data_IF_936065502895
#
_entry.id   IF_936065502895
#
_cell.length_a   1.000
_cell.length_b   1.000
_cell.length_c   1.000
_cell.angle_alpha   90.00
_cell.angle_beta   90.00
_cell.angle_gamma   90.00
#
_symmetry.space_group_name_H-M   'P 1'
#
loop_
_entity.id
_entity.type
_entity.pdbx_description
1 polymer ?
#
# COMPACT_ATOMS: atom_id res chain seq x y z
N UNK A 1 17.83 -7.04 -4.54
CA UNK A 1 18.53 -5.86 -3.44
C UNK A 1 18.63 -4.57 -4.49
N UNK A 2 18.49 -3.26 -3.81
CA UNK A 2 18.99 -1.91 -4.16
C UNK A 2 19.20 -1.46 -3.42
N UNK A 3 19.71 0.26 -3.28
CA UNK A 3 20.09 1.37 -2.73
C UNK A 3 18.72 1.95 -2.91
N UNK A 4 17.84 2.50 -1.65
CA UNK A 4 17.06 2.92 -1.98
C UNK A 4 17.28 4.30 -1.32
N UNK A 5 17.07 5.73 -1.84
CA UNK A 5 17.28 6.53 -1.30
C UNK A 5 16.10 7.80 -1.23
N UNK A 6 15.57 8.49 -0.29
CA UNK A 6 14.32 8.92 -0.39
C UNK A 6 14.38 10.34 1.19
N UNK A 7 12.99 10.86 0.82
CA UNK A 7 12.98 11.35 2.18
C UNK A 7 11.98 10.70 2.82
N UNK A 8 12.08 10.44 4.51
CA UNK A 8 11.14 9.45 5.01
C UNK A 8 11.13 10.18 5.88
N UNK A 9 9.65 9.71 6.76
CA UNK A 9 9.04 10.16 7.89
C UNK A 9 8.96 8.96 8.95
N UNK A 10 9.50 8.94 9.78
CA UNK A 10 9.73 7.83 11.21
C UNK A 10 7.92 8.01 11.56
N UNK A 11 7.55 9.31 11.47
CA UNK A 11 6.06 8.90 12.50
C UNK A 11 5.08 8.42 11.59
N UNK A 12 5.18 8.64 10.40
CA UNK A 12 4.29 8.60 8.94
C UNK A 12 4.60 6.86 8.20
N UNK A 13 5.95 6.54 8.99
CA UNK A 13 6.54 5.52 7.93
C UNK A 13 6.20 5.58 6.80
N UNK A 14 6.65 6.22 6.20
CA UNK A 14 6.56 6.56 4.76
C UNK A 14 7.61 7.00 3.78
N UNK A 15 7.82 6.53 3.00
CA UNK A 15 8.80 7.84 1.89
C UNK A 15 7.73 8.74 1.03
N UNK A 16 8.60 9.49 0.97
CA UNK A 16 7.89 11.01 0.14
C UNK A 16 9.02 11.43 -0.96
N UNK A 17 8.44 11.67 -2.37
CA UNK A 17 8.86 12.00 -3.05
C UNK A 17 9.85 13.66 -3.01
N UNK A 18 10.09 14.60 -3.74
CA UNK A 18 10.64 15.75 -3.66
C UNK A 18 9.48 16.27 -3.84
N UNK A 19 8.79 16.34 -4.39
CA UNK A 19 7.15 17.07 -4.83
C UNK A 19 6.54 17.20 -3.50
N UNK A 20 6.12 16.45 -2.27
CA UNK A 20 5.35 15.79 -1.71
C UNK A 20 6.21 16.09 -0.46
N UNK A 21 7.52 16.94 -0.29
CA UNK A 21 7.84 17.83 0.52
C UNK A 21 7.57 19.41 0.63
N UNK A 22 7.97 20.01 1.79
CA UNK A 22 8.08 21.79 1.78
C UNK A 22 9.02 21.23 2.96
N UNK A 23 9.90 23.11 3.06
CA UNK A 23 10.43 23.30 3.95
C UNK A 23 10.11 24.64 4.63
N UNK A 24 9.73 23.95 6.30
CA UNK A 24 8.79 24.59 7.19
C UNK A 24 9.88 25.13 8.24
N UNK A 25 10.03 26.18 9.10
CA UNK A 25 11.05 26.96 10.04
C UNK A 25 12.38 25.67 9.77
N UNK A 26 12.97 26.23 8.62
CA UNK A 26 14.31 25.44 8.45
C UNK A 26 14.39 23.77 8.60
N UNK A 27 13.24 22.87 8.46
CA UNK A 27 12.90 21.87 8.45
C UNK A 27 12.17 20.89 6.80
N UNK A 28 12.71 19.95 6.62
CA UNK A 28 11.86 19.42 6.00
C UNK A 28 10.85 18.45 6.01
N UNK A 29 9.59 18.60 5.71
CA UNK A 29 8.35 18.47 6.34
C UNK A 29 7.43 17.69 5.29
N UNK A 30 6.82 17.00 5.30
CA UNK A 30 5.56 16.14 4.60
C UNK A 30 4.39 17.67 4.17
N UNK A 31 4.15 17.98 2.85
CA UNK A 31 3.08 18.22 2.56
C UNK A 31 1.67 17.58 3.50
N UNK A 32 1.73 16.40 3.20
CA UNK A 32 0.70 15.73 3.43
C UNK A 32 0.55 15.58 5.03
N UNK A 33 1.43 15.37 5.95
CA UNK A 33 0.98 15.22 7.75
C UNK A 33 1.50 16.29 8.39
N UNK A 34 2.51 17.18 7.44
CA UNK A 34 3.51 17.71 8.47
C UNK A 34 4.79 17.09 8.76
N UNK A 35 4.67 15.90 9.13
CA UNK A 35 6.06 15.17 9.82
C UNK A 35 6.93 15.42 9.40
N UNK A 36 8.31 15.91 10.19
CA UNK A 36 9.26 15.67 9.47
C UNK A 36 9.80 14.70 9.15
N UNK A 37 10.84 14.92 7.65
CA UNK A 37 11.41 14.08 7.03
C UNK A 37 12.70 13.84 7.31
N UNK A 38 13.46 13.04 6.94
CA UNK A 38 15.18 12.91 6.99
C UNK A 38 15.57 12.11 5.82
N UNK A 39 16.64 12.35 5.23
CA UNK A 39 17.27 11.88 3.66
C UNK A 39 17.53 10.44 4.32
N UNK A 40 17.18 9.48 3.74
CA UNK A 40 17.58 7.90 4.13
C UNK A 40 18.08 7.47 3.26
N UNK A 41 19.44 6.79 3.12
CA UNK A 41 19.84 6.07 1.97
C UNK A 41 19.88 4.34 2.77
N UNK A 42 19.09 3.30 2.02
CA UNK A 42 19.15 2.21 2.74
C UNK A 42 19.14 1.31 1.40
N UNK A 43 19.39 -0.27 1.76
CA UNK A 43 19.76 -1.37 0.76
C UNK A 43 18.39 -1.70 1.44
N UNK A 44 17.28 -2.16 0.19
CA UNK A 44 15.75 -2.72 0.26
C UNK A 44 15.92 -3.34 -0.81
N UNK A 45 14.61 -4.54 -0.68
CA UNK A 45 14.45 -5.49 -1.81
C UNK A 45 13.25 -4.96 -1.99
N UNK A 46 13.09 -5.37 -3.64
CA UNK A 46 12.31 -4.12 -4.52
C UNK A 46 11.42 -4.82 -5.06
N UNK A 47 9.91 -4.94 -4.86
CA UNK A 47 9.08 -5.78 -5.74
C UNK A 47 8.79 -4.67 -7.15
N UNK A 48 8.98 -5.82 -7.94
CA UNK A 48 9.14 -4.95 -9.66
C UNK A 48 7.84 -4.98 -9.54
N UNK A 49 7.25 -3.49 -9.20
CA UNK A 49 5.93 -3.22 -9.17
C UNK A 49 5.50 -2.35 -10.94
N UNK A 50 7.09 -1.88 -11.14
CA UNK A 50 6.73 -1.55 -12.98
C UNK A 50 6.61 -2.85 -13.73
N UNK A 51 6.51 -3.77 -13.44
CA UNK A 51 6.42 -4.84 -14.63
C UNK A 51 5.08 -5.54 -15.00
N UNK A 52 3.89 -4.27 -13.37
CA UNK A 52 2.60 -5.16 -13.42
C UNK A 52 1.23 -3.86 -14.13
N UNK A 53 2.25 -3.19 -14.56
CA UNK A 53 1.63 -1.61 -15.18
C UNK A 53 0.81 -1.93 -15.95
N UNK A 54 0.91 -3.07 -17.39
CA UNK A 54 -0.11 -3.26 -18.60
C UNK A 54 -1.08 -4.04 -17.53
N UNK A 55 -0.21 -5.17 -16.90
CA UNK A 55 -1.15 -6.17 -16.28
C UNK A 55 -2.16 -6.09 -15.57
N UNK A 56 -2.44 -4.53 -14.71
CA UNK A 56 -3.06 -3.96 -13.49
C UNK A 56 -3.96 -3.54 -14.87
N UNK A 57 -3.76 -2.68 -15.57
CA UNK A 57 -4.61 -2.01 -16.86
C UNK A 57 -5.40 -2.67 -17.59
N UNK A 58 -4.77 -3.72 -17.54
CA UNK A 58 -5.77 -5.11 -18.22
C UNK A 58 -6.52 -5.84 -17.42
N UNK A 59 -5.98 -5.79 -16.02
CA UNK A 59 -7.21 -6.29 -14.86
C UNK A 59 -8.58 -5.82 -14.70
N UNK A 60 -8.34 -4.18 -14.96
CA UNK A 60 -9.05 -3.11 -14.30
C UNK A 60 -10.39 -2.94 -16.14
N UNK A 61 -9.78 -2.94 -16.73
CA UNK A 61 -10.43 -2.57 -18.21
C UNK A 61 -11.27 -4.29 -17.96
N UNK A 62 -10.79 -5.84 -17.93
CA UNK A 62 -11.71 -6.37 -17.65
C UNK A 62 -12.44 -6.87 -16.80
N UNK A 63 -12.41 -5.88 -15.19
CA UNK A 63 -13.03 -5.87 -14.48
C UNK A 63 -13.62 -4.67 -13.92
N UNK A 64 -14.15 -4.11 -14.71
CA UNK A 64 -15.15 -2.50 -14.68
C UNK A 64 -15.24 -2.15 -13.50
N UNK A 65 -16.14 -3.23 -12.64
CA UNK A 65 -16.58 -2.79 -11.22
C UNK A 65 -15.67 -3.33 -10.07
N UNK A 66 -14.30 -3.71 -10.57
CA UNK A 66 -13.49 -3.29 -9.48
C UNK A 66 -12.87 -2.75 -8.27
N UNK A 67 -13.05 -1.54 -8.86
CA UNK A 67 -12.75 -0.16 -7.86
C UNK A 67 -14.20 0.67 -8.35
N UNK A 68 -14.61 1.14 -7.14
CA UNK A 68 -15.48 2.03 -6.62
C UNK A 68 -15.42 2.92 -5.53
N UNK A 69 -15.81 4.25 -5.82
CA UNK A 69 -17.00 4.74 -7.01
C UNK A 69 -15.96 5.27 -8.02
N UNK A 70 -16.77 5.03 -8.86
CA UNK A 70 -16.36 5.61 -10.66
C UNK A 70 -15.02 6.72 -10.28
N UNK A 71 -15.10 7.44 -9.64
CA UNK A 71 -14.30 8.77 -9.23
C UNK A 71 -12.79 8.13 -8.97
N UNK A 72 -12.93 7.26 -8.06
CA UNK A 72 -11.87 6.33 -7.50
C UNK A 72 -11.02 5.59 -8.22
N UNK A 73 -11.77 5.02 -9.15
CA UNK A 73 -11.63 4.23 -10.40
C UNK A 73 -10.82 4.70 -11.18
N UNK A 74 -11.07 6.41 -11.78
CA UNK A 74 -10.31 7.16 -12.45
C UNK A 74 -9.06 7.40 -11.97
N UNK A 75 -8.93 7.99 -11.00
CA UNK A 75 -8.02 8.26 -9.61
C UNK A 75 -6.73 6.73 -9.87
N UNK A 76 -7.34 5.99 -9.78
CA UNK A 76 -6.14 4.85 -9.69
C UNK A 76 -5.86 3.98 -11.35
N UNK A 77 -6.46 4.62 -12.17
CA UNK A 77 -6.21 4.43 -13.51
C UNK A 77 -5.16 5.55 -14.13
N UNK A 78 -5.45 6.71 -13.71
CA UNK A 78 -4.69 7.66 -13.76
C UNK A 78 -3.42 7.27 -13.26
N UNK A 79 -2.93 6.86 -11.79
CA UNK A 79 -1.99 6.70 -11.19
C UNK A 79 -1.35 5.55 -11.71
N UNK A 80 -1.87 4.38 -12.04
CA UNK A 80 -1.28 3.25 -13.06
C UNK A 80 -0.45 4.05 -14.38
N UNK A 81 -1.12 4.72 -14.96
CA UNK A 81 -1.26 5.05 -16.55
C UNK A 81 0.11 6.10 -16.05
N UNK A 82 0.10 6.98 -15.38
CA UNK A 82 1.56 8.32 -14.98
C UNK A 82 3.05 7.28 -14.92
N UNK A 83 3.00 6.12 -14.58
CA UNK A 83 3.93 5.14 -14.59
C UNK A 83 4.48 5.04 -13.42
N UNK A 84 3.94 3.30 -12.86
CA UNK A 84 4.98 2.68 -12.19
C UNK A 84 6.16 2.45 -11.97
N UNK A 85 6.36 2.94 -10.62
CA UNK A 85 7.91 2.78 -10.11
C UNK A 85 8.01 1.61 -9.14
N UNK A 86 9.38 0.93 -9.19
CA UNK A 86 8.99 -0.53 -8.18
C UNK A 86 8.68 -0.07 -6.77
N UNK A 87 8.74 -0.96 -6.27
CA UNK A 87 8.53 -0.58 -4.52
C UNK A 87 9.25 -1.16 -3.80
N UNK A 88 9.70 -0.54 -2.52
CA UNK A 88 10.53 -0.83 -1.82
C UNK A 88 9.87 -2.06 -0.44
N UNK A 89 10.07 -2.86 -0.21
CA UNK A 89 9.25 -3.80 0.49
C UNK A 89 9.44 -4.46 1.81
N UNK A 90 11.03 -3.87 1.88
CA UNK A 90 12.01 -4.12 3.24
C UNK A 90 12.36 -3.32 3.93
N UNK A 91 12.88 -3.34 4.79
CA UNK A 91 14.02 -1.97 5.89
C UNK A 91 14.62 -2.60 6.80
N UNK A 92 15.68 -2.00 6.79
CA UNK A 92 16.84 -2.67 8.04
C UNK A 92 17.09 -1.37 9.35
N UNK A 93 16.06 -0.44 9.27
CA UNK A 93 16.25 0.80 10.03
C UNK A 93 15.44 0.63 11.05
N UNK A 94 14.76 -0.97 11.60
CA UNK A 94 14.39 -1.59 12.58
C UNK A 94 14.09 -3.09 12.74
N UNK A 95 14.04 -3.57 13.97
CA UNK A 95 14.21 -5.07 13.95
C UNK A 95 12.63 -6.04 14.19
N UNK A 96 11.95 -4.75 14.73
CA UNK A 96 10.60 -5.77 15.19
C UNK A 96 9.88 -5.73 13.21
N UNK A 97 9.16 -7.24 13.58
CA UNK A 97 8.33 -7.36 12.26
C UNK A 97 8.84 -8.85 11.47
N UNK A 98 8.21 -9.25 10.88
CA UNK A 98 8.86 -10.46 9.85
C UNK A 98 10.03 -10.03 9.20
N UNK A 99 10.45 -11.08 9.56
CA UNK A 99 11.97 -11.03 8.95
C UNK A 99 12.17 -11.58 7.27
N UNK A 100 12.86 -10.86 6.28
CA UNK A 100 12.89 -11.68 4.91
C UNK A 100 13.55 -12.74 5.13
N UNK A 101 13.17 -14.06 4.70
CA UNK A 101 13.66 -15.61 5.20
C UNK A 101 14.80 -15.55 4.54
N UNK A 102 15.25 -15.18 2.80
CA UNK A 102 16.57 -14.93 2.35
C UNK A 102 17.87 -13.98 2.99
N UNK A 103 17.24 -12.84 3.85
CA UNK A 103 18.17 -12.27 4.52
C UNK A 103 17.66 -11.75 5.60
N UNK A 104 17.52 -12.21 7.37
CA UNK A 104 16.76 -11.93 8.24
C UNK A 104 17.57 -10.47 8.80
N UNK A 105 18.65 -9.80 8.44
CA UNK A 105 18.44 -8.26 8.66
C UNK A 105 17.87 -7.13 8.13
N UNK A 106 16.73 -7.76 7.01
CA UNK A 106 15.92 -7.39 6.54
C UNK A 106 14.41 -7.67 7.66
N UNK A 107 13.98 -6.69 7.52
CA UNK A 107 12.21 -6.90 8.59
C UNK A 107 11.36 -6.27 6.56
N UNK A 108 10.16 -7.11 6.48
CA UNK A 108 9.29 -6.82 5.83
C UNK A 108 8.62 -5.80 6.13
N UNK A 109 8.46 -4.78 4.98
CA UNK A 109 7.57 -3.67 5.01
C UNK A 109 6.36 -4.03 5.51
N UNK A 110 5.61 -2.80 6.16
CA UNK A 110 4.40 -3.15 7.23
C UNK A 110 3.03 -2.95 6.05
N UNK A 111 3.43 -2.33 4.99
CA UNK A 111 1.91 -2.38 3.92
C UNK A 111 2.11 -4.36 3.29
N UNK A 112 3.12 -4.91 2.89
CA UNK A 112 3.12 -6.33 2.61
C UNK A 112 2.79 -7.10 3.52
N UNK A 113 3.04 -6.92 4.88
CA UNK A 113 2.52 -7.27 6.22
C UNK A 113 1.08 -7.20 6.14
N UNK A 114 0.46 -6.21 6.08
CA UNK A 114 -0.96 -5.75 6.14
C UNK A 114 -1.42 -6.26 5.13
N UNK A 115 -1.42 -5.87 4.17
CA UNK A 115 -1.84 -6.68 3.19
C UNK A 115 -2.04 -8.29 3.07
N UNK A 116 -1.36 -8.80 3.67
CA UNK A 116 -0.93 -10.15 3.44
C UNK A 116 -2.20 -10.63 4.65
N UNK A 117 -1.90 -9.87 5.76
CA UNK A 117 -3.30 -10.51 6.79
C UNK A 117 -4.60 -10.83 6.42
N UNK A 118 -4.70 -10.58 5.01
CA UNK A 118 -6.04 -10.72 4.28
C UNK A 118 -6.47 -12.34 4.18
N UNK A 119 -5.25 -12.89 3.64
CA UNK A 119 -5.63 -14.13 3.26
C UNK A 119 -4.42 -15.09 4.54
N UNK A 120 -4.22 -14.85 5.41
CA UNK A 120 -3.10 -15.62 6.24
C UNK A 120 -4.28 -15.90 7.44
N UNK A 121 -5.30 -14.69 7.75
CA UNK A 121 -5.99 -15.13 8.64
C UNK A 121 -7.07 -15.95 7.83
N UNK A 122 -7.33 -16.30 6.66
CA UNK A 122 -8.03 -17.60 6.04
C UNK A 122 -7.15 -18.73 6.18
N UNK A 123 -5.92 -18.93 6.38
CA UNK A 123 -5.10 -20.05 6.91
C UNK A 123 -4.21 -20.17 5.48
N UNK A 124 -4.33 -19.56 4.75
CA UNK A 124 -3.35 -19.17 3.57
C UNK A 124 -1.37 -19.59 4.11
N UNK A 125 -0.94 -20.47 3.73
CA UNK A 125 -0.85 -20.95 2.44
C UNK A 125 -1.77 -22.58 2.16
N UNK A 126 -2.61 -22.70 3.02
CA UNK A 126 -3.52 -23.98 3.14
C UNK A 126 -4.87 -23.58 2.06
N UNK A 127 -4.49 -23.37 0.57
CA UNK A 127 -5.73 -23.44 0.15
C UNK A 127 -6.78 -24.36 0.16
N UNK A 128 -6.74 -25.55 0.74
CA UNK A 128 -7.46 -26.62 0.88
C UNK A 128 -8.50 -26.20 2.27
N UNK A 129 -7.89 -25.21 2.85
CA UNK A 129 -8.45 -25.04 3.96
C UNK A 129 -9.91 -24.34 4.01
N UNK A 130 -11.20 -24.88 4.99
CA UNK A 130 -12.71 -24.38 4.16
C UNK A 130 -12.45 -22.79 4.48
N UNK A 131 -12.04 -22.33 5.44
CA UNK A 131 -11.97 -20.66 5.68
C UNK A 131 -11.77 -20.09 4.43
N UNK A 132 -10.42 -20.58 3.76
CA UNK A 132 -9.90 -19.91 2.13
C UNK A 132 -10.90 -19.98 1.54
N UNK A 133 -11.36 -21.44 0.93
CA UNK A 133 -12.57 -21.69 -0.12
C UNK A 133 -13.59 -20.68 0.45
N UNK A 134 -13.67 -20.35 1.56
CA UNK A 134 -15.01 -19.97 1.70
C UNK A 134 -15.43 -18.59 1.59
N UNK A 135 -14.17 -17.75 1.74
CA UNK A 135 -14.20 -16.23 1.86
C UNK A 135 -12.94 -16.02 0.86
N UNK A 136 -12.46 -16.64 0.23
CA UNK A 136 -11.37 -16.27 -0.55
C UNK A 136 -11.58 -16.67 -2.18
N UNK A 137 -11.42 -15.81 -2.99
CA UNK A 137 -11.29 -14.40 -3.29
C UNK A 137 -12.51 -13.17 -2.47
N UNK A 138 -11.91 -12.27 -1.84
CA UNK A 138 -13.13 -11.74 -0.97
C UNK A 138 -14.22 -11.04 -1.76
N UNK A 139 -15.11 -10.88 -1.54
CA UNK A 139 -16.44 -9.99 -2.50
C UNK A 139 -15.94 -8.54 -2.24
N UNK A 140 -16.05 -7.65 -1.29
CA UNK A 140 -15.44 -6.51 -1.27
C UNK A 140 -14.45 -6.40 -0.19
N UNK A 141 -13.51 -5.24 -0.52
CA UNK A 141 -12.83 -5.06 0.66
C UNK A 141 -13.22 -3.63 0.74
N UNK A 142 -13.97 -3.29 1.92
CA UNK A 142 -14.53 -1.66 2.26
C UNK A 142 -13.20 -1.29 2.76
N UNK A 143 -12.53 0.21 2.71
CA UNK A 143 -11.53 1.14 2.85
C UNK A 143 -11.97 2.60 3.09
N UNK A 144 -11.13 3.44 3.38
CA UNK A 144 -10.64 4.35 3.24
C UNK A 144 -9.57 5.05 1.88
N UNK A 145 -10.14 5.97 1.72
CA UNK A 145 -9.72 6.51 0.42
C UNK A 145 -8.14 6.79 0.51
N UNK A 146 -7.47 6.89 1.91
CA UNK A 146 -6.11 7.38 1.82
C UNK A 146 -5.53 6.26 1.44
N UNK A 147 -6.03 4.86 1.90
CA UNK A 147 -5.33 3.56 1.35
C UNK A 147 -5.56 3.03 0.16
N UNK A 148 -6.32 3.75 -0.72
CA UNK A 148 -6.64 3.03 -2.25
C UNK A 148 -5.37 2.84 -2.93
N UNK A 149 -4.78 3.39 -3.01
CA UNK A 149 -3.45 2.77 -3.91
C UNK A 149 -2.98 1.37 -3.40
N UNK A 150 -2.73 1.29 -1.96
CA UNK A 150 -2.85 -0.01 -1.41
C UNK A 150 -3.61 -1.36 -1.99
N UNK A 151 -4.19 -1.11 -1.63
CA UNK A 151 -5.42 -2.09 -2.00
C UNK A 151 -6.34 -2.18 -3.40
N UNK A 152 -5.99 -1.22 -4.10
CA UNK A 152 -6.33 -1.18 -5.93
C UNK A 152 -5.24 -1.27 -6.56
N UNK A 153 -3.73 -1.14 -6.59
CA UNK A 153 -2.77 -1.79 -7.17
C UNK A 153 -1.63 -2.31 -6.19
N UNK A 154 -1.37 -2.43 -5.00
CA UNK A 154 -0.36 -3.11 -4.52
C UNK A 154 -0.72 -4.32 -4.42
N UNK A 155 -1.80 -4.59 -3.76
CA UNK A 155 -2.54 -5.65 -3.37
C UNK A 155 -2.54 -7.08 -4.79
N UNK A 156 -3.56 -6.37 -5.69
CA UNK A 156 -3.78 -6.85 -6.74
C UNK A 156 -2.58 -7.50 -7.70
N UNK A 157 -1.61 -6.43 -7.45
CA UNK A 157 -0.36 -6.67 -8.34
C UNK A 157 0.87 -7.85 -6.92
N UNK A 158 0.46 -7.63 -5.95
CA UNK A 158 1.08 -8.86 -5.36
C UNK A 158 0.09 -10.11 -5.24
N UNK A 159 -0.87 -10.14 -5.82
CA UNK A 159 -1.50 -11.85 -5.56
C UNK A 159 -1.53 -12.39 -6.99
N UNK A 160 -1.25 -11.07 -7.76
CA UNK A 160 -1.31 -12.01 -9.08
C UNK A 160 0.02 -12.07 -9.40
N UNK A 161 1.17 -11.72 -8.82
CA UNK A 161 2.50 -12.29 -8.68
C UNK A 161 3.05 -13.66 -7.74
N UNK A 162 1.82 -13.95 -6.95
CA UNK A 162 1.74 -15.14 -6.52
C UNK A 162 0.76 -16.13 -7.22
N UNK A 163 0.25 -15.72 -8.15
CA UNK A 163 -0.76 -16.54 -8.85
C UNK A 163 -1.85 -17.06 -8.11
N UNK A 164 -2.56 -15.88 -7.55
CA UNK A 164 -4.00 -15.78 -6.42
C UNK A 164 -4.55 -14.48 -6.66
N UNK A 165 -5.98 -14.87 -6.77
CA UNK A 165 -7.08 -14.18 -7.51
C UNK A 165 -7.09 -12.96 -6.87
N UNK A 166 -7.18 -11.92 -7.02
CA UNK A 166 -7.55 -10.56 -6.47
C UNK A 166 -9.16 -10.59 -5.90
N UNK A 167 -9.47 -9.59 -4.91
CA UNK A 167 -10.57 -10.03 -4.10
C UNK A 167 -11.13 -8.89 -5.42
N UNK A 168 -12.95 -9.34 -5.08
CA UNK A 168 -13.52 -9.21 -6.27
C UNK A 168 -14.17 -7.78 -6.72
N UNK A 169 -14.22 -6.79 -5.44
CA UNK A 169 -13.97 -6.02 -5.54
C UNK A 169 -13.75 -4.66 -4.31
N UNK A 170 -12.91 -3.31 -4.74
CA UNK A 170 -12.59 -2.63 -3.71
C UNK A 170 -13.44 -1.42 -3.53
N UNK A 171 -13.98 -0.80 -2.31
CA UNK A 171 -14.91 0.09 -2.57
C UNK A 171 -14.19 0.97 -1.66
N UNK A 172 -13.97 2.60 -2.11
CA UNK A 172 -12.86 3.48 -1.14
C UNK A 172 -14.15 4.06 -0.86
N UNK A 173 -14.05 4.64 0.57
CA UNK A 173 -15.24 5.59 1.25
C UNK A 173 -14.73 7.04 1.42
N UNK A 174 -14.95 8.00 1.65
CA UNK A 174 -14.37 8.97 2.22
C UNK A 174 -13.52 9.09 3.54
N UNK A 175 -13.40 10.34 3.77
CA UNK A 175 -13.46 10.52 5.37
C UNK A 175 -14.59 10.93 6.17
N UNK A 176 -14.19 10.07 7.59
CA UNK A 176 -15.19 10.42 8.45
C UNK A 176 -15.05 11.67 8.75
N UNK A 177 -15.96 12.31 9.13
CA UNK A 177 -15.71 13.71 9.76
C UNK A 177 -16.97 14.27 10.79
N UNK A 178 -16.08 14.64 11.55
CA UNK A 178 -16.91 15.12 12.72
C UNK A 178 -16.77 16.70 12.89
N UNK A 179 -18.10 17.44 12.67
CA UNK A 179 -18.42 19.11 12.87
C UNK A 179 -17.36 19.43 11.70
N UNK A 180 -17.07 18.88 10.43
CA UNK A 180 -16.66 19.24 9.09
C UNK A 180 -15.25 18.83 9.29
N UNK A 181 -14.57 18.24 10.16
CA UNK A 181 -12.92 17.95 10.44
C UNK A 181 -13.06 16.57 10.50
N UNK A 182 -11.93 15.89 9.42
CA UNK A 182 -11.62 14.38 9.61
C UNK A 182 -11.31 13.89 10.88
N UNK A 183 -12.08 13.32 11.28
CA UNK A 183 -11.74 12.06 12.43
C UNK A 183 -10.16 11.73 12.53
N UNK A 184 -9.65 12.00 13.67
CA UNK A 184 -8.02 11.31 14.13
C UNK A 184 -8.03 11.32 14.92
N UNK A 185 -7.42 10.53 15.48
CA UNK A 185 -6.53 9.91 17.10
C UNK A 185 -5.67 11.23 16.92
N UNK A 186 -4.63 11.99 16.51
CA UNK A 186 -4.22 12.63 16.92
C UNK A 186 -4.65 14.32 17.27
N UNK A 187 -6.05 14.48 16.59
CA UNK A 187 -6.94 15.73 17.31
C UNK A 187 -7.92 14.95 18.13
N UNK A 188 -8.00 13.76 18.74
CA UNK A 188 -8.81 13.80 19.67
C UNK A 188 -9.83 13.60 19.69
N UNK A 189 -10.70 13.98 18.33
CA UNK A 189 -12.13 14.22 17.40
C UNK A 189 -13.02 13.21 17.27
N UNK A 190 -12.36 11.94 18.24
CA UNK A 190 -13.34 10.87 17.64
C UNK A 190 -14.01 10.41 18.51
#
# INVERSE_FOLDING_TARGET
LSKYSGWYSVSDEAFYSDEEIETKDNKKISKLSGSPVEWVEEESFFFKLSNWQERLLKFYNDNPKFILPNSRKNEVINFVKSGLKDLSVSRKSFSWGIKVPSNPKHVIYVWLDALTNYISALKYPDTTNKKYKDFWPADLHVIGKDILRFHAVYWPAFLMAADLKPPRKVFAHGWWTNEGQKISKSLGNV
#
